data_IF_708794421002
#
_entry.id   IF_708794421002
#
_cell.length_a   1.000
_cell.length_b   1.000
_cell.length_c   1.000
_cell.angle_alpha   90.00
_cell.angle_beta   90.00
_cell.angle_gamma   90.00
#
_symmetry.space_group_name_H-M   'P 1'
#
loop_
_entity.id
_entity.type
_entity.pdbx_description
1 polymer ?
#
# COMPACT_ATOMS: atom_id res chain seq x y z
N UNK A 1 -12.71 12.03 -26.44
CA UNK A 1 -13.75 12.72 -26.12
C UNK A 1 -13.64 13.16 -24.65
N UNK A 2 -13.43 14.86 -24.18
CA UNK A 2 -13.57 14.65 -22.93
C UNK A 2 -15.16 15.25 -22.19
N UNK A 3 -15.47 14.20 -21.03
CA UNK A 3 -16.73 15.02 -20.61
C UNK A 3 -16.50 16.39 -19.66
N UNK A 4 -17.60 17.46 -20.04
CA UNK A 4 -17.50 18.39 -18.91
C UNK A 4 -18.18 17.74 -17.82
N UNK A 5 -17.97 17.79 -16.65
CA UNK A 5 -18.73 17.97 -15.03
C UNK A 5 -19.38 19.16 -14.73
N UNK A 6 -19.92 19.56 -13.97
CA UNK A 6 -20.42 20.26 -13.09
C UNK A 6 -20.63 19.16 -12.04
N UNK A 7 -19.89 19.82 -11.13
CA UNK A 7 -19.33 19.91 -9.23
C UNK A 7 -19.46 20.64 -8.88
N UNK A 8 -21.10 20.58 -7.98
CA UNK A 8 -21.03 21.77 -7.43
C UNK A 8 -21.21 23.34 -7.65
N UNK A 9 -21.23 23.55 -8.81
CA UNK A 9 -21.09 24.67 -9.81
C UNK A 9 -19.98 24.82 -10.40
N UNK A 10 -18.87 23.79 -10.37
CA UNK A 10 -17.34 23.90 -11.13
C UNK A 10 -17.37 23.03 -11.93
N UNK A 11 -16.83 23.41 -13.00
CA UNK A 11 -16.66 22.77 -14.65
C UNK A 11 -15.21 22.37 -14.99
N UNK A 12 -15.11 21.11 -15.11
CA UNK A 12 -13.91 20.32 -15.09
C UNK A 12 -13.99 19.43 -16.52
N UNK A 13 -13.28 19.71 -16.85
CA UNK A 13 -12.72 18.30 -17.95
C UNK A 13 -12.76 17.32 -17.18
N UNK A 14 -13.20 15.98 -17.81
CA UNK A 14 -12.46 14.43 -17.05
C UNK A 14 -12.57 13.66 -18.24
N UNK A 15 -11.92 12.86 -18.74
CA UNK A 15 -11.60 11.84 -19.74
C UNK A 15 -12.84 10.97 -19.85
N UNK A 16 -13.29 10.46 -18.53
CA UNK A 16 -14.69 9.79 -18.18
C UNK A 16 -15.88 10.10 -17.07
N UNK A 17 -16.91 9.66 -17.68
CA UNK A 17 -17.73 9.89 -16.48
C UNK A 17 -17.85 9.46 -14.97
N UNK A 18 -17.51 9.78 -13.67
CA UNK A 18 -17.10 9.30 -12.20
C UNK A 18 -18.35 7.80 -12.25
N UNK A 19 -17.94 6.75 -11.96
CA UNK A 19 -18.73 5.61 -11.51
C UNK A 19 -20.03 6.05 -9.91
N UNK A 20 -20.33 4.83 -9.89
CA UNK A 20 -22.04 5.03 -9.03
C UNK A 20 -21.12 5.50 -7.71
N UNK A 21 -19.91 4.73 -7.00
CA UNK A 21 -19.61 4.90 -6.05
C UNK A 21 -18.58 6.68 -5.71
N UNK A 22 -18.03 6.85 -6.76
CA UNK A 22 -17.41 7.87 -6.22
C UNK A 22 -18.22 9.14 -6.88
N UNK A 23 -19.50 8.77 -7.16
CA UNK A 23 -21.01 9.90 -7.15
C UNK A 23 -21.26 10.17 -6.06
N UNK A 24 -21.57 8.87 -5.33
CA UNK A 24 -22.33 8.26 -3.73
C UNK A 24 -21.30 9.58 -2.58
N UNK A 25 -19.53 9.36 -2.97
CA UNK A 25 -18.81 9.62 -2.13
C UNK A 25 -18.77 11.37 -2.33
N UNK A 26 -19.22 11.82 -3.79
CA UNK A 26 -19.38 13.26 -3.59
C UNK A 26 -20.98 13.79 -2.91
N UNK A 27 -21.78 13.05 -2.86
CA UNK A 27 -23.32 13.36 -2.43
C UNK A 27 -23.02 13.42 -1.25
N UNK A 28 -22.32 12.37 -0.48
CA UNK A 28 -22.06 11.95 0.89
C UNK A 28 -20.98 12.78 1.97
N UNK A 29 -19.81 13.05 1.08
CA UNK A 29 -18.94 13.47 1.98
C UNK A 29 -18.76 15.30 1.44
N UNK A 30 -19.01 15.65 0.15
CA UNK A 30 -18.95 16.75 -0.09
C UNK A 30 -20.67 17.37 -0.73
N UNK A 31 -21.68 17.24 -0.57
CA UNK A 31 -22.99 17.15 -0.44
C UNK A 31 -23.30 17.81 -1.84
N UNK A 32 -22.50 17.19 -2.71
CA UNK A 32 -22.76 17.84 -3.90
C UNK A 32 -23.33 16.24 -4.89
N UNK A 33 -23.76 17.32 -5.91
CA UNK A 33 -24.36 16.11 -7.36
C UNK A 33 -23.55 16.54 -7.97
N UNK A 34 -22.80 15.65 -9.08
CA UNK A 34 -22.16 15.56 -10.48
C UNK A 34 -22.89 15.51 -11.29
N UNK A 35 -22.89 16.57 -12.39
CA UNK A 35 -23.82 16.38 -13.85
C UNK A 35 -22.72 16.46 -14.78
N UNK A 36 -23.70 15.81 -15.99
CA UNK A 36 -22.60 16.29 -17.25
C UNK A 36 -23.30 17.80 -17.40
N UNK A 37 -22.05 18.55 -18.16
CA UNK A 37 -22.81 19.92 -18.26
C UNK A 37 -22.13 19.82 -20.25
N UNK A 38 -22.87 20.02 -20.67
CA UNK A 38 -23.01 20.32 -22.27
C UNK A 38 -22.69 22.03 -22.82
N UNK A 39 -22.17 23.32 -21.75
CA UNK A 39 -22.53 23.99 -22.45
C UNK A 39 -21.10 25.23 -21.67
N UNK A 40 -20.47 25.48 -22.26
CA UNK A 40 -19.35 26.76 -21.34
C UNK A 40 -19.42 27.12 -20.62
N UNK A 41 -19.25 27.31 -19.30
CA UNK A 41 -18.40 28.83 -18.78
C UNK A 41 -16.80 28.00 -18.53
N UNK A 42 -16.15 28.78 -17.88
CA UNK A 42 -14.83 28.61 -17.41
C UNK A 42 -14.31 27.43 -16.70
N UNK A 43 -14.03 26.71 -17.77
CA UNK A 43 -13.27 25.33 -17.58
C UNK A 43 -12.12 25.25 -16.34
N UNK A 44 -12.20 24.97 -14.92
CA UNK A 44 -11.20 25.02 -14.13
C UNK A 44 -10.24 23.51 -13.85
N UNK A 45 -9.08 24.26 -13.38
CA UNK A 45 -8.35 22.80 -13.29
C UNK A 45 -8.66 21.75 -12.76
N UNK A 46 -8.51 20.66 -13.21
CA UNK A 46 -8.76 19.65 -12.13
C UNK A 46 -8.30 19.18 -10.80
N UNK A 47 -6.72 19.89 -10.99
CA UNK A 47 -5.81 19.71 -9.63
C UNK A 47 -5.83 20.49 -8.92
N UNK A 48 -7.27 21.92 -8.66
CA UNK A 48 -7.59 22.56 -8.42
C UNK A 48 -8.96 22.58 -7.29
N UNK A 49 -9.21 20.81 -7.56
CA UNK A 49 -10.46 20.88 -6.89
C UNK A 49 -10.99 21.00 -5.61
N UNK A 50 -9.74 20.29 -5.04
CA UNK A 50 -9.68 20.15 -3.85
C UNK A 50 -9.61 21.79 -3.22
N UNK A 51 -9.40 22.38 -3.63
CA UNK A 51 -9.67 24.31 -3.07
C UNK A 51 -10.90 24.82 -3.03
N UNK A 52 -11.84 24.35 -4.10
CA UNK A 52 -13.33 24.26 -4.25
C UNK A 52 -13.49 23.43 -2.71
N UNK A 53 -13.50 22.72 -1.76
CA UNK A 53 -14.21 21.50 -0.86
C UNK A 53 -13.11 21.73 0.13
N UNK A 54 -12.86 23.24 0.69
CA UNK A 54 -12.06 23.42 2.19
C UNK A 54 -12.27 22.24 3.15
N UNK A 55 -11.74 22.01 3.84
CA UNK A 55 -11.35 21.28 4.89
C UNK A 55 -10.33 21.76 6.01
N UNK A 56 -10.14 21.39 6.84
CA UNK A 56 -8.87 21.79 7.93
C UNK A 56 -7.53 20.62 7.07
N UNK A 57 -6.47 21.80 6.90
CA UNK A 57 -5.41 21.31 6.01
C UNK A 57 -4.57 20.60 6.82
N UNK A 58 -4.56 19.43 6.64
CA UNK A 58 -3.57 18.79 7.75
C UNK A 58 -3.04 17.54 6.39
N UNK A 59 -1.85 17.21 6.62
CA UNK A 59 -1.37 16.27 5.97
C UNK A 59 -0.48 15.02 6.48
N UNK A 60 -0.08 14.15 5.89
CA UNK A 60 0.62 12.82 6.56
C UNK A 60 2.00 12.87 5.28
N UNK A 61 3.35 12.62 5.78
CA UNK A 61 3.92 12.26 4.80
C UNK A 61 4.18 11.12 4.42
N UNK A 62 4.60 10.29 2.83
CA UNK A 62 5.03 9.59 2.55
C UNK A 62 6.25 9.39 1.59
N UNK A 63 6.71 8.31 1.94
CA UNK A 63 8.33 8.30 1.48
C UNK A 63 8.44 7.19 -0.48
N UNK A 64 8.89 7.20 -0.88
CA UNK A 64 9.26 5.87 -1.50
C UNK A 64 10.83 5.94 -1.13
N UNK A 65 11.02 4.39 -1.75
CA UNK A 65 12.01 3.61 -0.86
C UNK A 65 13.48 4.81 -1.57
N UNK A 66 13.47 5.45 -2.51
CA UNK A 66 14.93 6.53 -2.96
C UNK A 66 14.61 7.72 -2.29
N UNK A 67 13.82 7.58 -1.45
CA UNK A 67 14.09 8.90 -1.07
C UNK A 67 14.00 8.94 0.70
N UNK A 68 14.51 7.63 1.37
CA UNK A 68 14.25 7.51 2.61
C UNK A 68 16.17 8.13 2.98
N UNK A 69 17.00 8.21 2.26
CA UNK A 69 18.14 8.91 2.59
C UNK A 69 17.98 10.56 2.55
N UNK A 70 16.56 11.33 1.85
CA UNK A 70 16.68 12.75 1.54
C UNK A 70 16.82 13.33 3.31
N UNK A 71 17.43 14.32 2.92
CA UNK A 71 17.44 15.60 3.94
C UNK A 71 15.50 15.96 4.60
N UNK A 72 14.44 15.78 3.57
CA UNK A 72 13.20 15.86 4.18
C UNK A 72 12.79 14.60 5.26
N UNK A 73 13.10 13.65 4.78
CA UNK A 73 12.70 12.28 5.39
C UNK A 73 13.48 12.11 6.56
N UNK A 74 14.85 12.28 6.93
CA UNK A 74 15.75 12.67 8.26
C UNK A 74 15.03 13.60 8.86
N UNK A 75 15.15 14.55 8.56
CA UNK A 75 14.21 16.02 9.11
C UNK A 75 12.93 15.23 9.70
N UNK A 76 12.10 14.81 9.22
CA UNK A 76 10.81 14.56 9.73
C UNK A 76 11.23 13.41 10.88
N UNK A 77 11.89 12.40 10.57
CA UNK A 77 12.29 10.92 11.45
C UNK A 77 12.98 11.48 12.96
N UNK A 78 13.64 12.31 12.70
CA UNK A 78 14.20 13.02 14.32
C UNK A 78 13.35 14.19 14.81
N UNK A 79 12.72 15.02 14.29
CA UNK A 79 11.83 15.69 14.41
C UNK A 79 10.38 14.75 15.54
N UNK A 80 10.27 13.01 15.50
CA UNK A 80 9.49 12.64 15.97
C UNK A 80 8.44 12.25 14.88
N UNK A 81 8.03 12.72 14.00
CA UNK A 81 7.13 12.41 13.12
C UNK A 81 7.25 11.02 12.19
N UNK A 82 6.70 10.45 12.15
CA UNK A 82 6.49 9.20 11.54
C UNK A 82 6.27 8.87 10.26
N UNK A 83 6.83 9.34 9.26
CA UNK A 83 6.59 9.02 7.62
C UNK A 83 5.69 7.47 7.18
N UNK A 84 5.14 7.81 6.63
CA UNK A 84 4.88 6.08 5.72
C UNK A 84 5.97 6.30 4.90
N UNK A 85 6.30 4.65 4.28
CA UNK A 85 7.23 3.85 3.28
C UNK A 85 6.34 3.01 2.35
N UNK A 86 6.47 3.56 1.07
CA UNK A 86 5.69 2.90 0.18
C UNK A 86 6.73 2.00 -0.02
N UNK A 87 6.55 0.49 0.65
CA UNK A 87 7.39 -0.77 -0.22
C UNK A 87 7.55 -0.87 -1.77
N UNK A 88 8.94 -1.31 -2.05
CA UNK A 88 8.97 -1.44 -3.59
C UNK A 88 8.23 -2.33 -4.29
N UNK A 89 7.86 -2.25 -5.31
CA UNK A 89 6.99 -3.32 -6.13
C UNK A 89 7.58 -4.09 -6.37
N UNK A 90 9.23 -4.75 -6.44
CA UNK A 90 9.42 -5.61 -7.15
C UNK A 90 10.35 -6.38 -5.19
N UNK A 91 10.97 -7.22 -5.36
CA UNK A 91 11.23 -8.35 -4.66
C UNK A 91 12.27 -7.33 -4.01
N UNK A 92 12.47 -7.00 -2.54
CA UNK A 92 13.87 -6.13 -1.92
C UNK A 92 14.67 -7.00 -2.28
N UNK A 93 16.13 -5.91 -2.85
CA UNK A 93 17.43 -6.27 -3.03
C UNK A 93 17.85 -6.28 -1.59
N UNK A 94 19.04 -6.71 -1.00
CA UNK A 94 19.48 -6.86 0.76
C UNK A 94 19.42 -5.43 1.26
N UNK A 95 20.36 -4.96 0.18
CA UNK A 95 20.56 -3.29 0.66
C UNK A 95 19.46 -2.75 0.85
N UNK A 96 17.97 -2.69 -0.15
CA UNK A 96 16.63 -2.15 -0.01
C UNK A 96 16.33 -2.15 1.50
N UNK A 97 16.62 -3.94 1.84
CA UNK A 97 15.56 -4.51 2.94
C UNK A 97 16.03 -3.80 4.51
N UNK A 98 17.79 -3.57 4.52
CA UNK A 98 18.05 -2.96 5.78
C UNK A 98 17.97 -1.82 5.87
N UNK A 99 17.97 -1.11 4.95
CA UNK A 99 17.38 0.70 4.51
C UNK A 99 15.81 0.51 5.42
N UNK A 100 15.31 0.11 4.86
CA UNK A 100 14.09 -0.15 4.99
C UNK A 100 13.54 -0.43 6.52
N UNK A 101 14.34 -1.71 7.54
CA UNK A 101 14.20 -2.22 8.26
C UNK A 101 14.76 -1.24 9.17
N UNK A 102 16.06 -0.48 9.06
CA UNK A 102 16.44 0.44 9.54
C UNK A 102 15.03 1.95 10.22
N UNK A 103 15.00 2.44 8.87
CA UNK A 103 14.20 3.06 8.62
C UNK A 103 12.58 3.29 9.45
N UNK A 104 12.23 1.70 9.36
CA UNK A 104 11.25 1.47 10.31
C UNK A 104 11.43 1.04 11.69
N UNK A 105 12.50 0.53 12.28
CA UNK A 105 12.84 0.91 13.83
C UNK A 105 12.94 2.48 14.48
N UNK A 106 13.33 3.36 13.55
CA UNK A 106 13.09 4.76 13.78
C UNK A 106 11.78 5.09 13.60
N UNK A 107 10.74 4.14 13.35
CA UNK A 107 9.63 4.62 13.55
C UNK A 107 8.30 5.06 12.44
N UNK A 108 9.86 4.90 10.79
CA UNK A 108 8.43 4.58 9.73
C UNK A 108 7.57 3.53 9.57
N UNK A 109 6.31 3.95 8.63
CA UNK A 109 5.14 3.25 8.48
C UNK A 109 5.18 2.58 7.47
N UNK A 110 5.39 0.79 7.39
CA UNK A 110 4.77 -0.06 5.77
C UNK A 110 3.80 0.37 5.88
N UNK A 111 3.69 0.67 3.92
CA UNK A 111 2.65 0.56 3.33
C UNK A 111 2.72 -0.01 1.89
N UNK A 112 2.17 -1.13 1.41
CA UNK A 112 2.67 -1.77 0.39
C UNK A 112 1.72 -1.76 -0.77
N UNK A 113 2.28 -1.58 -1.84
CA UNK A 113 1.16 -1.23 -2.82
C UNK A 113 0.33 -2.04 -3.24
N UNK A 114 -0.52 -1.99 -3.90
CA UNK A 114 -2.01 -2.41 -3.89
C UNK A 114 -2.07 -2.38 -5.54
N UNK A 115 -2.49 -3.44 -6.54
CA UNK A 115 -3.22 -3.28 -8.03
C UNK A 115 -4.54 -3.90 -7.22
N UNK A 116 -5.67 -3.52 -7.97
CA UNK A 116 -7.08 -3.84 -8.09
C UNK A 116 -6.77 -5.35 -8.83
N UNK A 117 -6.48 -5.62 -9.66
CA UNK A 117 -6.45 -6.76 -10.79
C UNK A 117 -5.36 -7.65 -10.46
N UNK A 118 -4.70 -7.55 -8.97
CA UNK A 118 -4.09 -8.55 -8.57
C UNK A 118 -4.01 -8.62 -6.91
N UNK A 119 -5.18 -9.01 -6.43
CA UNK A 119 -5.59 -8.96 -5.03
C UNK A 119 -4.83 -10.17 -4.60
N UNK A 120 -4.56 -11.25 -5.54
CA UNK A 120 -3.57 -12.37 -4.54
C UNK A 120 -1.60 -12.08 -4.44
N UNK A 121 -1.62 -10.82 -5.37
CA UNK A 121 -0.06 -10.59 -5.00
C UNK A 121 0.00 -9.65 -4.12
N UNK A 122 -0.66 -9.06 -4.00
CA UNK A 122 -0.64 -8.29 -2.37
C UNK A 122 -1.50 -8.80 -1.19
N UNK A 123 -1.79 -9.86 -1.18
CA UNK A 123 -1.92 -10.44 -0.19
C UNK A 123 -0.69 -11.61 -0.14
N UNK A 124 0.04 -11.84 -0.95
CA UNK A 124 1.48 -12.57 -0.93
C UNK A 124 2.74 -11.67 -0.01
N UNK A 125 2.58 -10.33 -0.74
CA UNK A 125 3.22 -9.40 -0.32
C UNK A 125 3.44 -8.81 1.05
N UNK A 126 2.28 -8.61 1.25
CA UNK A 126 1.78 -8.39 2.80
C UNK A 126 2.29 -9.16 3.73
N UNK A 127 2.14 -10.52 3.19
CA UNK A 127 2.21 -11.63 4.51
C UNK A 127 4.31 -11.58 4.54
N UNK A 128 4.33 -11.93 3.17
CA UNK A 128 6.13 -12.05 3.52
C UNK A 128 6.71 -9.93 3.83
N UNK A 129 6.12 -9.23 3.50
CA UNK A 129 6.59 -8.25 4.51
C UNK A 129 6.26 -8.35 5.57
N UNK A 130 5.39 -8.94 6.04
CA UNK A 130 4.82 -9.36 7.63
C UNK A 130 6.28 -9.72 8.42
N UNK A 131 6.59 -10.99 7.65
CA UNK A 131 7.57 -12.05 8.19
C UNK A 131 8.81 -11.36 8.18
N UNK A 132 9.62 -10.31 7.29
CA UNK A 132 10.30 -10.14 7.38
C UNK A 132 10.39 -9.09 8.67
N UNK A 133 9.54 -8.71 8.83
CA UNK A 133 9.39 -7.36 10.24
C UNK A 133 9.30 -5.43 9.45
N UNK A 134 8.87 -5.95 8.08
CA UNK A 134 8.08 -4.69 7.73
C UNK A 134 6.78 -4.70 7.61
N UNK A 135 6.30 -5.09 8.69
CA UNK A 135 4.64 -5.50 8.44
C UNK A 135 3.38 -4.35 7.38
N UNK A 136 2.52 -4.11 7.04
CA UNK A 136 2.37 -3.05 6.18
C UNK A 136 1.45 -2.62 7.65
N UNK A 137 0.61 -1.60 7.09
CA UNK A 137 -0.39 -0.63 7.89
C UNK A 137 -1.72 0.11 7.16
N UNK A 138 -0.96 0.39 5.87
CA UNK A 138 -1.81 1.06 4.55
C UNK A 138 -1.31 -0.31 3.41
N UNK A 139 -2.24 0.24 2.37
CA UNK A 139 -2.23 -0.27 0.71
C UNK A 139 -2.39 1.43 0.08
N UNK A 140 -1.17 1.45 -0.29
CA UNK A 140 -1.02 2.34 -1.74
C UNK A 140 -1.55 1.65 -3.11
N UNK A 141 -2.38 2.57 -3.70
CA UNK A 141 -3.38 2.51 -4.75
C UNK A 141 -2.48 3.60 -5.87
N UNK A 142 -1.59 3.04 -6.42
CA UNK A 142 -0.79 4.08 -7.42
C UNK A 142 -1.73 4.61 -9.00
N UNK A 143 -2.79 4.08 -9.04
CA UNK A 143 -3.24 4.08 -10.42
C UNK A 143 -4.72 4.81 -9.84
N UNK A 144 -5.09 5.16 -8.98
CA UNK A 144 -6.11 6.15 -9.03
C UNK A 144 -7.22 5.51 -8.40
N UNK A 145 -8.49 6.27 -8.56
CA UNK A 145 -9.49 5.80 -8.12
C UNK A 145 -10.21 4.14 -8.76
N UNK A 146 -10.60 3.55 -7.89
CA UNK A 146 -11.13 2.72 -8.73
C UNK A 146 -12.36 1.61 -8.08
N UNK A 147 -13.40 1.25 -8.46
CA UNK A 147 -14.87 1.10 -7.93
C UNK A 147 -14.29 -0.52 -7.04
N UNK A 148 -13.52 -1.34 -7.63
CA UNK A 148 -13.10 -2.54 -7.53
C UNK A 148 -12.64 -2.51 -5.85
N UNK A 149 -11.84 -1.59 -5.37
CA UNK A 149 -11.24 -0.86 -4.01
C UNK A 149 -12.54 -0.98 -3.02
N UNK A 150 -13.80 -1.11 -3.09
CA UNK A 150 -14.82 -1.29 -1.71
C UNK A 150 -15.07 -2.59 -2.08
N UNK A 151 -14.69 -3.58 -2.95
CA UNK A 151 -14.51 -4.81 -2.47
C UNK A 151 -13.77 -5.67 -1.71
N UNK A 152 -12.58 -5.02 -1.45
CA UNK A 152 -11.52 -5.29 -1.43
C UNK A 152 -11.72 -5.54 0.25
N UNK A 153 -10.41 -6.24 0.73
CA UNK A 153 -10.17 -6.48 2.07
C UNK A 153 -10.31 -5.17 3.27
N UNK A 154 -10.56 -5.65 4.24
CA UNK A 154 -11.00 -3.98 5.21
C UNK A 154 -9.81 -3.37 5.20
N UNK A 155 -9.75 -1.75 5.59
CA UNK A 155 -8.63 -1.50 6.02
C UNK A 155 -8.14 -0.20 5.07
N UNK A 156 -6.77 0.80 5.01
CA UNK A 156 -6.85 2.17 4.81
C UNK A 156 -6.21 1.65 3.60
N UNK A 157 -6.59 2.54 2.64
CA UNK A 157 -6.19 2.86 1.25
C UNK A 157 -5.62 4.04 1.33
N UNK A 158 -4.33 4.26 0.18
CA UNK A 158 -4.00 5.45 0.09
C UNK A 158 -4.29 5.77 -1.73
N UNK A 159 -4.66 6.62 -2.02
CA UNK A 159 -5.40 6.98 -3.47
C UNK A 159 -4.68 7.93 -3.94
N UNK A 160 -3.51 7.53 -5.06
CA UNK A 160 -3.26 8.31 -5.84
C UNK A 160 -3.30 9.45 -6.55
N UNK A 161 -3.52 10.60 -6.88
CA UNK A 161 -4.18 11.19 -7.46
C UNK A 161 -3.92 11.01 -9.25
N UNK A 162 -5.00 10.97 -9.66
CA UNK A 162 -4.51 10.14 -11.23
C UNK A 162 -5.03 11.28 -12.18
N UNK A 163 -4.68 12.25 -12.38
CA UNK A 163 -5.15 13.75 -13.80
C UNK A 163 -5.94 12.99 -14.98
N UNK A 164 -6.37 11.58 -15.39
CA UNK A 164 -7.35 10.94 -16.29
C UNK A 164 -8.32 10.94 -15.25
N UNK A 165 -8.51 10.64 -14.47
CA UNK A 165 -9.54 10.33 -13.62
C UNK A 165 -10.51 11.45 -12.65
N UNK A 166 -11.61 11.91 -12.17
CA UNK A 166 -12.12 12.76 -11.44
C UNK A 166 -11.75 12.66 -9.90
N UNK A 167 -10.51 13.64 -9.77
CA UNK A 167 -10.13 13.26 -8.00
C UNK A 167 -11.32 13.19 -6.88
N UNK A 168 -11.27 12.68 -6.06
CA UNK A 168 -11.52 13.15 -4.65
C UNK A 168 -10.88 14.05 -4.18
N UNK A 169 -11.30 15.49 -3.64
CA UNK A 169 -11.32 16.12 -2.98
C UNK A 169 -10.36 15.86 -1.86
N UNK A 170 -9.45 15.78 -1.13
CA UNK A 170 -8.43 15.68 -0.29
C UNK A 170 -9.33 15.77 1.17
N UNK A 171 -9.98 14.31 1.41
CA UNK A 171 -10.78 13.85 2.66
C UNK A 171 -10.35 12.58 3.08
N UNK A 172 -10.86 12.27 4.69
CA UNK A 172 -10.50 11.16 4.65
C UNK A 172 -12.35 10.29 4.54
N UNK A 173 -12.63 9.30 3.82
CA UNK A 173 -13.78 9.18 3.16
C UNK A 173 -13.51 7.40 3.99
N UNK A 174 -14.85 7.60 4.91
CA UNK A 174 -15.34 5.78 5.32
C UNK A 174 -16.63 4.93 4.65
N UNK A 175 -15.79 3.80 4.15
CA UNK A 175 -17.33 3.00 3.29
C UNK A 175 -16.97 2.05 3.79
N UNK A 176 -18.11 1.84 4.72
CA UNK A 176 -18.23 0.45 5.19
C UNK A 176 -16.86 0.34 6.42
N UNK A 177 -16.44 -0.69 5.65
CA UNK A 177 -14.89 -1.21 6.19
C UNK A 177 -13.68 -0.91 5.83
N UNK A 178 -13.55 0.31 4.62
CA UNK A 178 -12.41 0.66 3.92
C UNK A 178 -12.34 1.78 4.75
N UNK A 179 -11.57 2.36 4.77
CA UNK A 179 -11.06 3.93 4.81
C UNK A 179 -10.16 4.24 2.99
N UNK A 180 -10.23 5.60 2.72
CA UNK A 180 -9.60 6.39 1.68
C UNK A 180 -9.48 7.51 2.15
N UNK A 181 -7.84 7.95 1.73
CA UNK A 181 -7.14 8.84 1.66
C UNK A 181 -6.50 9.20 0.41
N UNK A 182 -6.60 10.59 -0.39
CA UNK A 182 -6.21 10.85 -1.07
C UNK A 182 -4.49 11.25 -0.72
N UNK A 183 -3.92 10.79 -2.14
CA UNK A 183 -2.50 11.11 -1.59
C UNK A 183 -1.94 11.93 -3.10
N UNK A 184 -1.14 12.95 -2.92
CA UNK A 184 -0.75 13.98 -4.18
C UNK A 184 0.86 13.90 -4.25
N UNK A 185 1.94 14.58 -4.89
CA UNK A 185 2.69 15.58 -5.22
C UNK A 185 2.68 16.90 -4.35
N UNK A 186 3.49 16.91 -3.47
CA UNK A 186 3.29 18.76 -3.24
C UNK A 186 3.51 19.61 -4.42
N UNK A 187 2.19 20.61 -4.56
CA UNK A 187 2.14 21.70 -5.69
C UNK A 187 2.07 23.00 -4.90
N UNK A 188 2.46 23.03 -3.89
CA UNK A 188 2.69 24.77 -3.25
C UNK A 188 2.01 24.83 -1.90
N UNK A 189 0.72 24.08 -1.76
CA UNK A 189 -0.41 24.15 -1.28
C UNK A 189 -0.98 22.40 -0.77
N UNK A 190 -1.59 23.03 0.89
CA UNK A 190 -2.33 21.69 1.18
C UNK A 190 -3.65 22.25 1.58
N UNK A 191 -4.56 21.35 0.52
CA UNK A 191 -5.77 21.67 0.82
C UNK A 191 -6.60 20.65 1.20
N UNK A 192 -7.38 20.54 2.89
CA UNK A 192 -7.69 19.41 3.53
C UNK A 192 -7.01 18.33 3.85
N UNK A 193 -7.16 17.35 3.81
CA UNK A 193 -6.57 15.98 4.31
C UNK A 193 -5.71 15.31 3.28
N UNK A 194 -4.82 15.13 3.39
CA UNK A 194 -3.04 15.03 2.60
C UNK A 194 -2.47 14.32 2.39
N UNK A 195 -2.84 13.01 1.76
CA UNK A 195 -1.29 12.12 2.00
C UNK A 195 0.07 12.90 0.75
N UNK A 196 0.91 13.49 1.56
CA UNK A 196 1.82 14.13 0.33
C UNK A 196 2.94 12.92 0.14
N UNK A 197 3.37 12.67 -1.05
CA UNK A 197 4.18 11.97 -1.45
C UNK A 197 5.71 12.37 -2.14
N UNK A 198 6.58 12.10 -1.02
CA UNK A 198 8.09 12.70 -0.84
C UNK A 198 7.88 14.18 -1.00
N UNK A 199 7.45 14.63 0.22
CA UNK A 199 7.32 16.39 0.74
C UNK A 199 9.01 16.71 0.76
N UNK A 200 8.86 18.30 0.32
CA UNK A 200 10.41 18.84 0.55
C UNK A 200 10.50 19.15 1.60
N UNK A 201 12.05 19.20 2.16
CA UNK A 201 12.02 19.76 3.45
C UNK A 201 11.73 20.74 4.10
N UNK A 202 11.46 21.82 3.54
CA UNK A 202 10.94 23.09 3.65
C UNK A 202 9.40 22.88 4.34
N UNK A 203 8.76 22.17 3.95
CA UNK A 203 7.19 21.56 4.32
C UNK A 203 7.04 22.05 5.66
N UNK A 204 6.03 22.78 6.44
CA UNK A 204 5.63 22.94 7.44
C UNK A 204 4.66 21.68 8.67
N UNK A 205 5.83 21.09 9.93
CA UNK A 205 5.64 20.20 10.35
C UNK A 205 4.27 20.71 11.31
N UNK A 206 3.66 21.63 11.43
CA UNK A 206 2.41 22.03 12.25
C UNK A 206 1.56 21.17 12.25
N UNK A 207 1.15 20.98 10.97
CA UNK A 207 -0.53 20.49 10.32
C UNK A 207 -0.66 18.92 10.31
N UNK A 208 0.53 17.94 10.89
CA UNK A 208 1.11 16.61 10.61
C UNK A 208 -0.36 16.10 11.08
N UNK A 209 -1.34 15.07 10.53
CA UNK A 209 -2.13 14.30 10.86
C UNK A 209 -1.90 12.70 10.51
N UNK A 210 -2.06 11.79 11.10
CA UNK A 210 -1.68 10.32 11.09
C UNK A 210 -3.05 9.94 10.34
N UNK A 211 -3.40 9.02 9.72
CA UNK A 211 -4.60 8.12 9.14
C UNK A 211 -4.38 7.31 10.17
N UNK A 212 -6.10 7.12 10.10
CA UNK A 212 -6.08 5.98 10.92
C UNK A 212 -5.60 4.56 10.33
N UNK A 213 -4.68 3.55 10.56
CA UNK A 213 -3.86 2.94 10.53
C UNK A 213 -4.70 1.14 10.50
N UNK A 214 -4.25 0.85 9.60
CA UNK A 214 -4.95 -0.99 9.50
C UNK A 214 -5.34 -1.47 8.46
N UNK A 215 -4.73 -2.59 8.11
CA UNK A 215 -5.32 -2.84 6.76
C UNK A 215 -5.11 -4.39 7.17
N UNK A 216 -6.13 -5.64 6.33
CA UNK A 216 -6.60 -6.99 5.83
C UNK A 216 -5.96 -7.19 5.07
N UNK A 217 -6.01 -8.71 5.04
CA UNK A 217 -5.52 -9.19 3.97
C UNK A 217 -5.86 -11.10 3.93
N UNK A 218 -6.36 -11.96 2.96
CA UNK A 218 -6.14 -12.83 2.79
C UNK A 218 -5.44 -13.83 1.75
N UNK A 219 -4.41 -14.44 2.70
CA UNK A 219 -3.41 -15.39 1.97
C UNK A 219 -3.64 -16.94 2.65
N UNK A 220 -3.98 -17.94 1.71
CA UNK A 220 -4.25 -19.00 1.71
C UNK A 220 -5.38 -19.36 2.69
N UNK A 221 -6.02 -19.02 2.37
CA UNK A 221 -7.53 -18.77 3.24
C UNK A 221 -7.51 -18.63 4.86
N UNK A 222 -6.12 -18.13 5.20
CA UNK A 222 -5.76 -17.44 6.55
C UNK A 222 -6.28 -15.89 6.45
N UNK A 223 -6.47 -15.32 7.27
CA UNK A 223 -7.20 -14.02 7.63
C UNK A 223 -6.41 -13.56 8.51
N UNK A 224 -5.41 -12.18 7.95
CA UNK A 224 -4.42 -11.42 8.70
C UNK A 224 -5.12 -10.15 8.82
N UNK A 225 -4.60 -9.21 10.09
CA UNK A 225 -5.14 -8.34 10.15
C UNK A 225 -4.13 -7.46 10.93
N UNK A 226 -3.45 -6.43 9.69
CA UNK A 226 -2.35 -5.46 10.94
C UNK A 226 -2.74 -4.37 11.63
N UNK A 227 -2.81 -4.61 13.25
CA UNK A 227 -3.19 -3.48 13.80
C UNK A 227 -2.04 -2.50 14.44
N UNK A 228 -2.04 -1.83 15.06
CA UNK A 228 -1.03 -0.93 15.46
C UNK A 228 -0.02 -1.63 16.49
N UNK A 229 -0.60 -2.69 16.94
CA UNK A 229 0.38 -3.37 18.37
C UNK A 229 0.98 -4.49 17.89
N UNK A 230 0.34 -5.38 16.95
CA UNK A 230 0.55 -6.90 16.21
C UNK A 230 -0.27 -7.30 15.12
N UNK A 231 -0.07 -7.92 14.40
CA UNK A 231 -0.66 -8.81 13.35
C UNK A 231 -1.23 -9.82 14.18
N UNK A 232 -3.01 -9.55 13.71
CA UNK A 232 -3.84 -10.59 14.59
C UNK A 232 -4.06 -11.69 13.21
N UNK A 233 -3.95 -13.16 13.52
CA UNK A 233 -4.02 -14.24 12.68
C UNK A 233 -4.27 -15.51 13.58
N UNK A 234 -4.32 -16.44 13.03
CA UNK A 234 -5.08 -17.75 13.90
C UNK A 234 -3.16 -18.04 14.14
N UNK A 235 -2.84 -19.47 14.80
CA UNK A 235 -1.82 -20.09 15.37
C UNK A 235 -1.40 -20.32 14.16
N UNK A 236 -2.11 -21.18 13.26
CA UNK A 236 -1.74 -21.40 11.51
C UNK A 236 -1.01 -20.30 11.11
N UNK A 237 -1.59 -19.50 10.87
CA UNK A 237 -1.36 -18.33 10.41
C UNK A 237 0.14 -17.79 10.62
N UNK A 238 0.12 -17.74 12.29
CA UNK A 238 1.27 -17.64 13.16
C UNK A 238 3.09 -18.30 12.18
N UNK A 239 2.27 -19.66 12.02
CA UNK A 239 3.18 -20.37 11.59
C UNK A 239 3.91 -20.12 9.96
N UNK A 240 2.70 -19.80 9.54
CA UNK A 240 2.99 -19.31 7.77
C UNK A 240 3.54 -17.99 7.57
N UNK A 241 3.15 -16.89 8.56
CA UNK A 241 4.61 -16.20 8.59
C UNK A 241 5.94 -16.74 8.75
N UNK A 242 5.92 -17.24 10.04
CA UNK A 242 7.47 -17.16 9.88
C UNK A 242 7.83 -18.50 8.72
N UNK A 243 7.60 -19.26 8.06
CA UNK A 243 7.77 -20.01 6.58
C UNK A 243 7.58 -18.81 5.75
N UNK A 244 6.74 -17.96 5.27
CA UNK A 244 7.06 -17.20 4.03
C UNK A 244 8.13 -16.33 4.24
N UNK A 245 9.07 -16.21 5.11
CA UNK A 245 10.79 -15.67 5.12
C UNK A 245 11.51 -16.53 4.10
N UNK A 246 11.06 -17.48 3.95
CA UNK A 246 11.60 -18.78 2.79
C UNK A 246 11.20 -19.10 1.71
N UNK A 247 9.55 -19.10 2.14
CA UNK A 247 8.30 -19.49 0.65
C UNK A 247 8.55 -18.55 -0.15
N UNK A 248 8.60 -16.85 0.51
CA UNK A 248 7.84 -16.19 -0.42
C UNK A 248 8.95 -15.45 -1.99
N UNK A 249 10.07 -15.37 -1.13
CA UNK A 249 11.52 -14.93 -1.99
C UNK A 249 11.20 -16.18 -2.84
N UNK A 250 11.22 -17.39 -2.71
CA UNK A 250 11.72 -18.21 -3.71
C UNK A 250 10.58 -18.45 -4.94
N UNK A 251 9.25 -18.23 -4.16
CA UNK A 251 8.07 -17.89 -5.54
C UNK A 251 8.17 -16.69 -6.37
N UNK A 252 8.36 -15.37 -5.78
CA UNK A 252 8.38 -14.62 -6.58
C UNK A 252 9.77 -14.62 -7.26
N UNK A 253 10.82 -14.79 -7.00
CA UNK A 253 11.71 -15.16 -7.90
C UNK A 253 11.57 -16.20 -8.83
N UNK A 254 11.03 -16.93 -8.67
CA UNK A 254 10.68 -18.03 -9.57
C UNK A 254 9.48 -17.85 -10.85
N UNK A 255 8.55 -17.59 -10.17
CA UNK A 255 7.43 -16.59 -10.86
C UNK A 255 7.92 -14.99 -12.04
N UNK A 256 9.32 -14.28 -11.40
CA UNK A 256 9.35 -13.44 -12.41
C UNK A 256 10.38 -13.97 -13.45
N UNK A 257 11.19 -14.57 -12.52
CA UNK A 257 12.21 -14.74 -14.01
C UNK A 257 11.49 -16.61 -14.56
N UNK A 258 11.18 -17.50 -14.51
CA UNK A 258 10.51 -18.28 -15.32
C UNK A 258 9.13 -18.70 -15.30
N UNK A 259 8.51 -17.70 -15.72
CA UNK A 259 6.84 -17.61 -16.01
C UNK A 259 6.28 -19.12 -16.77
N UNK A 260 6.67 -19.38 -17.48
CA UNK A 260 6.63 -20.56 -18.19
C UNK A 260 7.16 -21.75 -17.59
N UNK A 261 8.09 -22.02 -16.85
CA UNK A 261 8.31 -23.56 -15.99
C UNK A 261 6.84 -23.43 -14.52
N UNK A 262 6.47 -22.53 -14.17
CA UNK A 262 5.08 -22.56 -13.02
C UNK A 262 3.63 -22.36 -13.60
N UNK A 263 3.64 -22.29 -15.24
CA UNK A 263 2.24 -22.20 -16.00
C UNK A 263 1.98 -23.73 -15.82
N UNK A 264 2.80 -24.61 -16.33
CA UNK A 264 2.82 -26.03 -16.16
C UNK A 264 2.84 -26.86 -14.92
N UNK A 265 3.46 -26.04 -13.63
CA UNK A 265 3.53 -26.57 -12.24
C UNK A 265 2.16 -26.09 -11.65
N UNK A 266 0.58 -25.71 -12.82
CA UNK A 266 0.02 -24.74 -12.42
C UNK A 266 -1.18 -25.88 -11.35
N UNK A 267 -1.01 -24.93 -9.98
CA UNK A 267 -2.63 -25.38 -9.05
C UNK A 267 -1.71 -26.54 -7.81
N UNK A 268 -0.86 -27.04 -8.19
CA UNK A 268 -0.48 -28.02 -6.87
C UNK A 268 0.91 -28.28 -6.55
N UNK A 269 1.70 -27.21 -6.42
CA UNK A 269 2.59 -27.67 -5.42
C UNK A 269 2.11 -27.53 -3.75
N UNK A 270 1.37 -28.94 -3.78
CA UNK A 270 0.99 -29.12 -2.20
C UNK A 270 1.49 -28.65 -1.09
N UNK A 271 1.50 -27.78 -0.21
CA UNK A 271 2.08 -26.82 0.55
C UNK A 271 2.64 -28.56 1.43
N UNK A 272 1.84 -29.76 1.51
CA UNK A 272 2.09 -30.66 1.76
C UNK A 272 4.24 -31.32 1.70
N UNK A 273 4.04 -30.70 0.26
CA UNK A 273 5.32 -31.53 -0.41
C UNK A 273 6.76 -30.76 -0.51
N UNK A 274 6.13 -28.99 0.25
CA UNK A 274 6.85 -28.23 1.07
C UNK A 274 7.22 -27.96 2.44
N UNK A 275 6.24 -28.45 3.22
CA UNK A 275 6.63 -28.94 4.93
C UNK A 275 7.78 -30.16 4.66
N UNK A 276 7.26 -31.05 3.74
CA UNK A 276 8.27 -32.56 3.77
C UNK A 276 9.55 -32.21 3.22
N UNK A 277 9.77 -31.04 1.86
CA UNK A 277 10.52 -30.69 1.52
C UNK A 277 11.61 -29.87 3.08
N UNK A 278 10.85 -28.83 3.47
CA UNK A 278 11.76 -28.12 4.65
C UNK A 278 12.53 -29.44 5.78
N UNK A 279 11.14 -30.03 6.12
CA UNK A 279 11.46 -31.57 7.04
C UNK A 279 13.01 -32.25 6.47
N UNK A 280 12.75 -32.25 5.15
CA UNK A 280 13.83 -33.20 5.08
C UNK A 280 15.11 -32.29 4.90
N UNK A 281 15.44 -31.05 4.32
CA UNK A 281 16.45 -30.29 4.44
C UNK A 281 16.73 -30.36 6.00
N UNK A 282 16.13 -30.06 6.72
CA UNK A 282 16.09 -30.00 8.03
C UNK A 282 17.10 -31.38 8.87
N UNK A 283 16.31 -32.70 8.35
CA UNK A 283 17.01 -34.02 8.27
C UNK A 283 18.25 -34.28 7.79
N UNK A 284 18.44 -33.62 6.60
CA UNK A 284 19.92 -33.63 5.84
C UNK A 284 20.74 -32.58 6.67
N UNK A 285 20.30 -31.59 7.06
CA UNK A 285 21.52 -30.58 7.56
C UNK A 285 21.95 -32.12 9.45
N UNK A 286 20.81 -31.87 9.61
CA UNK A 286 20.72 -32.82 10.97
C UNK A 286 22.07 -33.98 11.08
N UNK A 287 21.62 -34.73 9.26
CA UNK A 287 22.71 -35.70 9.22
C UNK A 287 24.25 -35.41 9.09
N UNK A 288 24.38 -34.47 8.11
CA UNK A 288 25.50 -33.87 8.18
C UNK A 288 26.12 -33.14 9.42
N UNK A 289 25.97 -32.81 10.19
CA UNK A 289 26.19 -32.27 11.31
C UNK A 289 26.37 -33.18 12.30
N UNK A 290 25.72 -34.37 12.25
CA UNK A 290 25.95 -35.95 13.07
C UNK A 290 27.18 -36.34 12.52
N UNK A 291 26.73 -36.75 10.92
CA UNK A 291 28.20 -37.22 10.14
C UNK A 291 29.61 -36.95 10.71
N UNK A 292 29.97 -34.94 10.54
CA UNK A 292 30.61 -34.27 11.02
C UNK A 292 31.27 -34.35 12.25
N UNK A 293 30.08 -34.18 13.48
CA UNK A 293 30.37 -34.60 14.53
C UNK A 293 30.95 -35.86 14.92
N UNK A 294 30.57 -37.40 14.31
CA UNK A 294 31.42 -38.40 14.40
C UNK A 294 32.45 -38.88 13.55
N UNK A 295 32.83 -37.98 12.82
CA UNK A 295 34.18 -37.96 12.17
C UNK A 295 34.86 -37.18 11.88
N UNK A 296 34.62 -36.39 13.21
CA UNK A 296 35.58 -34.99 13.55
C UNK A 296 36.87 -35.94 13.87
N UNK A 297 38.43 -35.10 14.11
CA UNK A 297 39.15 -35.99 14.13
C UNK A 297 39.49 -35.97 15.49
N UNK A 298 39.85 -36.91 16.29
CA UNK A 298 40.41 -36.85 17.78
C UNK A 298 41.69 -36.42 17.80
#
# INVERSE_FOLDING_TARGET
>A
MSNLLNICGIIIASSQYPDGTLQQFYRQYYHCEIKAEQTKTEVQNINDLSMFFPSQDTWWPVFTIDQISSDSFQRLIHTGIKPGIILPDEVFSFSHYFLLKEAVTQGAIPIVLFKPEQPKYFAAKATFSTAIGLRPMAAFVSTGWDENLISQTAGSYIVQFNPLELPLPSREIRQKQHLFYSAKSFDGHVSGYEIIINPPADLPTTNIRYPQLGISWRFNHINYISTPEHVKTSFIGYIFIALSTVVVPLDLILTSTYPDLLGTFGSYISWISLVVGLILLLLLISSIIRRVKSNGPH
#
